data_IF_431297189671
#
_entry.id   IF_431297189671
#
_cell.length_a   1.000
_cell.length_b   1.000
_cell.length_c   1.000
_cell.angle_alpha   90.00
_cell.angle_beta   90.00
_cell.angle_gamma   90.00
#
_symmetry.space_group_name_H-M   'P 1'
#
loop_
_entity.id
_entity.type
_entity.pdbx_description
1 polymer ?
#
# COMPACT_ATOMS: atom_id res chain seq x y z
N UNK A 1 -13.65 2.30 21.43
CA UNK A 1 -12.58 1.59 20.98
C UNK A 1 -11.47 2.69 20.14
N UNK A 2 -10.12 2.77 20.51
CA UNK A 2 -9.25 3.50 20.28
C UNK A 2 -8.21 3.17 19.49
N UNK A 3 -8.07 3.33 18.38
CA UNK A 3 -7.48 3.30 17.45
C UNK A 3 -5.64 3.95 17.38
N UNK A 4 -4.58 3.32 17.23
CA UNK A 4 -3.47 3.88 17.43
C UNK A 4 -2.68 2.79 16.60
N UNK A 5 -1.40 3.78 15.79
CA UNK A 5 -0.30 3.47 14.89
C UNK A 5 0.80 3.31 15.59
N UNK A 6 1.77 2.25 15.14
CA UNK A 6 3.13 2.19 15.54
C UNK A 6 3.73 1.34 14.04
N UNK A 7 5.25 1.69 14.29
CA UNK A 7 6.03 0.99 13.34
C UNK A 7 5.96 -0.66 13.36
N UNK A 8 5.50 -1.66 12.49
CA UNK A 8 5.17 -3.08 12.45
C UNK A 8 6.89 -3.53 13.31
N UNK A 9 7.37 -4.68 13.56
CA UNK A 9 7.85 -5.32 14.31
C UNK A 9 8.37 -6.36 13.48
N UNK A 10 9.22 -7.36 13.88
CA UNK A 10 9.42 -8.91 13.32
C UNK A 10 8.01 -9.56 13.36
N UNK A 11 7.83 -9.42 15.03
CA UNK A 11 6.34 -10.04 15.62
C UNK A 11 4.76 -9.89 15.07
N UNK A 12 5.52 -8.85 13.64
CA UNK A 12 3.42 -8.04 13.68
C UNK A 12 3.30 -8.94 12.31
N UNK A 13 4.66 -9.46 11.26
CA UNK A 13 3.73 -10.08 9.95
C UNK A 13 2.80 -11.08 9.74
N UNK A 14 3.06 -11.71 11.05
CA UNK A 14 2.27 -13.16 10.48
C UNK A 14 0.40 -11.89 10.44
N UNK A 15 0.32 -10.51 11.88
CA UNK A 15 -1.23 -10.31 11.61
C UNK A 15 -1.35 -9.30 10.01
N UNK A 16 -0.01 -8.83 9.61
CA UNK A 16 -0.62 -8.46 8.46
C UNK A 16 -0.86 -8.91 7.03
N UNK A 17 -0.18 -10.16 7.03
CA UNK A 17 -0.32 -11.73 6.19
C UNK A 17 -2.03 -11.41 6.45
N UNK A 18 -2.59 -11.97 7.97
CA UNK A 18 -3.71 -12.07 8.13
C UNK A 18 -4.50 -10.70 6.92
N UNK A 19 -4.41 -9.83 7.39
CA UNK A 19 -5.07 -8.80 7.11
C UNK A 19 -5.34 -8.56 5.73
N UNK A 20 -3.91 -8.56 4.97
CA UNK A 20 -3.74 -8.54 3.61
C UNK A 20 -4.74 -9.51 2.78
N UNK A 21 -4.88 -10.97 3.27
CA UNK A 21 -6.01 -11.83 2.82
C UNK A 21 -6.95 -12.09 3.39
N UNK A 22 -7.14 -11.17 4.18
CA UNK A 22 -8.43 -10.75 4.39
C UNK A 22 -9.05 -9.13 3.79
N UNK A 23 -8.51 -8.53 3.00
CA UNK A 23 -8.93 -7.53 2.31
C UNK A 23 -8.52 -7.23 1.24
N UNK A 24 -7.71 -8.64 0.45
CA UNK A 24 -7.11 -8.40 -0.90
C UNK A 24 -7.00 -7.24 -1.71
N UNK A 25 -7.39 -7.66 -3.00
CA UNK A 25 -7.25 -6.23 -4.05
C UNK A 25 -8.19 -5.29 -3.68
N UNK A 26 -9.50 -5.91 -3.84
CA UNK A 26 -10.96 -5.30 -3.88
C UNK A 26 -11.42 -4.80 -2.49
N UNK A 27 -10.94 -5.11 -1.58
CA UNK A 27 -11.05 -5.24 0.04
C UNK A 27 -12.15 -5.93 0.34
N UNK A 28 -12.36 -7.42 -0.44
CA UNK A 28 -13.08 -8.67 0.06
C UNK A 28 -12.33 -9.69 0.06
N UNK A 29 -12.14 -10.39 1.36
CA UNK A 29 -11.37 -12.17 1.62
C UNK A 29 -10.47 -12.89 0.30
N UNK A 30 -9.39 -12.68 0.32
CA UNK A 30 -8.90 -14.12 -0.55
C UNK A 30 -9.47 -15.14 -0.43
N UNK A 31 -9.71 -16.08 -1.51
CA UNK A 31 -9.80 -17.60 -0.85
C UNK A 31 -9.12 -18.57 -0.04
N UNK A 32 -8.81 -19.11 0.54
CA UNK A 32 -8.51 -19.79 1.42
C UNK A 32 -7.10 -20.66 0.64
N UNK A 33 -7.22 -20.88 -0.28
CA UNK A 33 -6.18 -22.20 -1.22
C UNK A 33 -5.54 -20.77 -1.60
N UNK A 34 -6.00 -19.98 -1.88
CA UNK A 34 -4.86 -18.57 -2.46
C UNK A 34 -4.35 -17.70 -1.73
N UNK A 35 -5.04 -17.80 -0.53
CA UNK A 35 -4.02 -16.78 0.44
C UNK A 35 -2.70 -16.78 0.91
N UNK A 36 -1.95 -17.62 0.73
CA UNK A 36 -0.80 -17.90 1.34
C UNK A 36 0.16 -17.53 -0.33
N UNK A 37 -0.31 -18.09 -1.32
CA UNK A 37 0.41 -17.54 -2.20
C UNK A 37 0.14 -15.50 -2.56
N UNK A 38 -1.08 -15.42 -2.16
CA UNK A 38 -1.03 -14.19 -2.53
C UNK A 38 -0.54 -13.06 -1.31
N UNK A 39 -0.68 -13.59 -0.11
CA UNK A 39 0.33 -13.03 0.71
C UNK A 39 1.95 -12.66 0.12
N UNK A 40 2.43 -13.68 0.39
CA UNK A 40 3.34 -14.21 -0.26
C UNK A 40 4.23 -13.24 -1.69
N UNK A 41 3.15 -12.83 -2.53
CA UNK A 41 3.15 -11.94 -3.44
C UNK A 41 2.89 -10.76 -3.26
N UNK A 42 2.11 -10.03 -2.32
CA UNK A 42 2.29 -8.83 -1.63
C UNK A 42 2.28 -8.43 -0.64
N UNK A 43 2.82 -8.97 0.34
CA UNK A 43 3.76 -9.12 1.66
C UNK A 43 5.21 -9.20 1.28
N UNK A 44 5.39 -10.33 1.37
CA UNK A 44 7.27 -10.76 1.26
C UNK A 44 7.89 -9.56 0.74
N UNK A 45 7.91 -9.05 -0.44
CA UNK A 45 8.95 -7.91 -0.82
C UNK A 45 9.01 -6.89 0.01
N UNK A 46 8.19 -6.30 0.95
CA UNK A 46 8.37 -5.23 1.63
C UNK A 46 9.20 -5.84 3.09
N UNK A 47 8.62 -6.84 3.40
CA UNK A 47 8.58 -7.67 4.80
C UNK A 47 10.30 -7.52 4.55
N UNK A 48 10.50 -8.15 3.17
CA UNK A 48 12.51 -8.70 3.49
C UNK A 48 13.58 -7.85 3.20
N UNK A 49 13.01 -6.97 2.22
CA UNK A 49 13.55 -5.66 1.77
C UNK A 49 13.50 -4.26 1.86
N UNK A 50 12.60 -3.77 3.08
CA UNK A 50 11.77 -1.89 3.02
C UNK A 50 11.07 -2.51 4.77
N UNK A 51 11.37 -3.53 5.64
CA UNK A 51 10.58 -3.83 6.62
C UNK A 51 10.29 -2.78 7.52
N UNK A 52 11.41 -2.31 8.05
CA UNK A 52 11.36 -0.44 8.63
C UNK A 52 10.40 0.46 7.74
N UNK A 53 9.82 0.19 6.89
CA UNK A 53 8.99 1.65 5.98
C UNK A 53 7.59 0.68 6.40
N UNK A 54 7.01 -0.14 7.19
CA UNK A 54 5.56 -0.69 7.54
C UNK A 54 5.14 -0.07 8.78
N UNK A 55 3.61 0.09 9.05
CA UNK A 55 2.93 0.12 10.33
C UNK A 55 1.99 -0.37 10.60
N UNK A 56 1.65 -0.97 11.76
CA UNK A 56 0.18 -1.54 11.54
C UNK A 56 -0.94 -0.82 12.74
N UNK A 57 -1.66 -0.40 12.37
CA UNK A 57 -2.70 0.15 13.38
C UNK A 57 -3.03 -0.94 13.92
N UNK A 58 -3.74 -0.75 15.41
CA UNK A 58 -3.85 -1.64 16.55
C UNK A 58 -5.05 -0.85 17.21
N UNK A 59 -6.03 -2.05 17.24
CA UNK A 59 -7.53 -1.44 18.13
C UNK A 59 -7.68 -2.53 19.17
N UNK A 60 -7.73 -2.76 20.45
CA UNK A 60 -7.93 -3.62 21.95
C UNK A 60 -6.64 -4.98 21.40
N UNK A 61 -5.77 -4.47 21.07
CA UNK A 61 -4.67 -5.53 20.88
C UNK A 61 -4.51 -6.25 19.60
N UNK A 62 -5.76 -6.03 18.70
CA UNK A 62 -5.62 -6.53 17.47
C UNK A 62 -4.93 -5.73 16.28
N UNK A 63 -4.47 -6.37 15.41
CA UNK A 63 -3.79 -5.65 14.44
C UNK A 63 -5.39 -5.38 13.33
N UNK A 64 -5.53 -4.23 13.19
CA UNK A 64 -6.73 -4.18 12.11
C UNK A 64 -6.48 -3.91 10.97
N UNK A 65 -5.31 -2.92 10.67
CA UNK A 65 -4.62 -2.44 9.40
C UNK A 65 -3.21 -2.85 9.20
N UNK A 66 -2.92 -2.30 8.02
CA UNK A 66 -1.57 -2.23 8.03
C UNK A 66 -1.27 -0.86 6.74
N UNK A 67 -0.12 -0.54 6.74
CA UNK A 67 0.30 0.46 5.48
C UNK A 67 2.14 -0.20 5.43
N UNK A 68 2.59 -0.71 4.20
CA UNK A 68 4.06 -1.10 3.78
C UNK A 68 3.70 -0.01 2.48
N UNK A 69 5.39 0.42 2.35
CA UNK A 69 5.79 1.21 1.78
C UNK A 69 7.32 1.43 1.35
N UNK A 70 7.78 1.93 0.53
CA UNK A 70 8.84 2.36 -0.21
C UNK A 70 9.57 3.96 -0.43
N UNK A 71 10.21 4.44 0.12
CA UNK A 71 10.76 5.85 -0.14
C UNK A 71 11.35 5.84 -1.94
N UNK A 72 11.96 4.61 -2.45
CA UNK A 72 12.39 4.89 -3.39
C UNK A 72 11.82 3.78 -4.19
N UNK A 73 11.13 3.78 -5.61
CA UNK A 73 9.92 2.77 -6.34
C UNK A 73 11.20 2.04 -7.21
N UNK A 74 11.86 3.28 -7.62
CA UNK A 74 12.82 2.23 -8.79
C UNK A 74 13.79 1.45 -7.72
N UNK A 75 14.85 2.10 -7.28
CA UNK A 75 15.42 0.48 -6.14
C UNK A 75 14.84 -0.02 -5.90
N UNK A 76 13.74 0.13 -5.12
CA UNK A 76 12.67 -1.07 -4.69
C UNK A 76 12.63 -2.20 -5.80
N UNK A 77 12.32 -1.65 -7.16
CA UNK A 77 11.35 -2.55 -7.80
C UNK A 77 13.19 -3.77 -8.71
N UNK A 78 14.00 -2.69 -8.79
CA UNK A 78 15.15 -2.94 -9.21
C UNK A 78 15.57 -4.38 -8.20
N UNK A 79 15.53 -4.32 -7.15
CA UNK A 79 15.51 -5.23 -5.92
C UNK A 79 15.01 -6.37 -5.92
N UNK A 80 13.76 -6.04 -5.91
CA UNK A 80 12.47 -7.38 -6.28
C UNK A 80 12.91 -8.15 -7.03
N UNK A 81 12.82 -7.44 -8.50
CA UNK A 81 13.13 -8.24 -9.95
C UNK A 81 14.60 -9.57 -9.99
N UNK A 82 15.60 -8.83 -8.91
CA UNK A 82 16.93 -9.41 -8.46
C UNK A 82 16.73 -10.63 -7.52
N UNK A 83 15.31 -10.43 -6.26
CA UNK A 83 15.62 -11.56 -5.32
C UNK A 83 13.90 -12.06 -5.89
N UNK A 84 13.84 -12.26 -6.60
CA UNK A 84 11.87 -13.01 -6.57
C UNK A 84 11.53 -12.75 -8.32
N UNK A 85 11.07 -13.44 -8.58
CA UNK A 85 10.30 -13.35 -9.97
C UNK A 85 8.95 -12.76 -9.32
N UNK A 86 8.50 -11.35 -9.74
CA UNK A 86 7.83 -10.76 -9.07
C UNK A 86 6.04 -11.05 -9.39
N UNK A 87 6.01 -11.74 -10.83
CA UNK A 87 4.65 -11.87 -11.19
C UNK A 87 4.09 -10.34 -11.82
N UNK A 88 3.11 -10.43 -11.80
CA UNK A 88 1.82 -9.57 -12.07
C UNK A 88 1.74 -8.88 -11.45
N UNK A 89 1.54 -7.43 -11.41
CA UNK A 89 1.21 -6.25 -10.59
C UNK A 89 0.01 -5.12 -10.95
N UNK A 90 -0.95 -5.12 -10.20
CA UNK A 90 -1.61 -3.54 -10.90
C UNK A 90 -1.13 -2.86 -11.59
N UNK A 91 0.12 -1.91 -10.95
CA UNK A 91 0.94 -1.06 -11.69
C UNK A 91 1.21 -1.38 -12.98
N UNK A 92 1.47 -2.54 -13.75
CA UNK A 92 1.50 -2.84 -14.78
C UNK A 92 0.47 -2.80 -16.39
N UNK A 93 -0.41 -2.70 -15.41
CA UNK A 93 -1.76 -2.49 -16.23
C UNK A 93 -1.40 -0.86 -16.62
N UNK A 94 -0.71 0.12 -16.25
CA UNK A 94 0.00 1.36 -17.05
C UNK A 94 0.76 1.38 -17.89
N UNK A 95 1.00 1.94 -18.68
CA UNK A 95 1.70 2.06 -19.82
C UNK A 95 3.51 2.83 -18.84
N UNK A 96 4.21 1.89 -20.08
CA UNK A 96 5.81 2.22 -19.16
C UNK A 96 5.96 3.81 -18.97
N UNK A 97 5.47 4.71 -20.10
CA UNK A 97 5.87 6.04 -19.60
C UNK A 97 5.34 6.37 -18.64
N UNK A 98 3.91 6.22 -18.38
CA UNK A 98 2.93 6.63 -17.00
C UNK A 98 3.64 6.44 -15.59
N UNK A 99 4.43 4.40 -15.61
CA UNK A 99 5.22 4.32 -15.05
C UNK A 99 6.50 5.18 -14.20
N UNK A 100 7.21 5.06 -15.29
CA UNK A 100 8.37 5.70 -15.09
C UNK A 100 7.92 7.16 -14.73
N UNK A 101 6.86 8.08 -15.22
CA UNK A 101 7.12 9.42 -14.51
C UNK A 101 6.35 9.24 -13.20
N UNK A 102 5.32 8.57 -12.76
CA UNK A 102 5.22 7.97 -11.71
C UNK A 102 6.79 8.14 -10.51
N UNK A 103 7.45 7.00 -10.76
CA UNK A 103 8.32 6.51 -10.15
C UNK A 103 9.64 7.57 -10.21
N UNK A 104 9.63 8.13 -10.61
CA UNK A 104 10.84 9.51 -10.88
C UNK A 104 10.56 10.87 -9.80
N UNK A 105 8.54 11.09 -10.62
CA UNK A 105 7.92 12.70 -10.06
C UNK A 105 7.38 12.30 -8.72
N UNK A 106 7.27 11.18 -7.93
CA UNK A 106 6.64 10.67 -6.83
C UNK A 106 7.04 9.27 -6.51
N UNK A 107 8.84 8.80 -6.42
CA UNK A 107 9.61 7.95 -6.10
C UNK A 107 8.51 7.00 -4.87
N UNK A 108 8.41 7.75 -3.52
CA UNK A 108 7.91 6.38 -2.71
C UNK A 108 6.24 6.16 -3.05
N UNK A 109 6.26 4.69 -2.69
CA UNK A 109 4.84 4.43 -2.88
C UNK A 109 4.26 3.66 -1.53
N UNK A 110 3.20 3.25 -1.55
CA UNK A 110 2.91 2.37 -0.87
C UNK A 110 1.59 1.78 -0.98
N UNK A 111 1.23 0.33 -0.55
CA UNK A 111 -0.09 0.17 0.00
C UNK A 111 -0.72 0.16 1.38
N UNK A 112 -1.85 0.29 1.74
CA UNK A 112 -2.71 0.72 2.39
C UNK A 112 -4.11 -0.02 3.06
N UNK A 113 -4.14 -0.89 3.95
CA UNK A 113 -5.62 -1.97 3.58
C UNK A 113 -5.80 -1.92 5.56
N UNK A 114 -6.80 -1.72 5.37
CA UNK A 114 -7.99 -1.72 6.64
C UNK A 114 -9.10 -2.82 7.07
N UNK A 115 -8.96 -3.82 8.00
CA UNK A 115 -10.50 -4.00 7.76
C UNK A 115 -11.99 -4.33 7.50
N UNK A 116 -12.70 -4.18 7.06
CA UNK A 116 -13.79 -4.03 6.58
C UNK A 116 -14.90 -3.29 7.99
N UNK A 117 -14.70 -3.77 9.44
CA UNK A 117 -15.37 -3.83 10.52
C UNK A 117 -14.87 -2.56 11.07
N UNK A 118 -13.82 -2.10 10.73
CA UNK A 118 -12.43 -1.26 11.44
C UNK A 118 -12.81 0.03 10.35
N UNK A 119 -12.85 0.00 8.86
CA UNK A 119 -13.49 1.64 8.05
C UNK A 119 -13.98 2.33 9.39
N UNK A 120 -13.56 3.36 8.43
CA UNK A 120 -14.72 4.54 9.41
C UNK A 120 -14.08 5.42 10.95
N UNK A 121 -12.91 4.52 11.30
CA UNK A 121 -12.64 4.92 12.76
C UNK A 121 -11.35 5.69 12.36
N UNK A 122 -10.65 6.21 11.49
CA UNK A 122 -9.74 7.20 11.63
C UNK A 122 -8.53 5.99 10.99
N UNK A 123 -8.25 4.72 11.01
CA UNK A 123 -7.26 3.89 10.91
C UNK A 123 -6.27 4.26 9.95
N UNK A 124 -7.05 4.65 8.22
CA UNK A 124 -6.47 4.52 7.34
C UNK A 124 -5.16 6.41 7.20
N UNK A 125 -6.21 6.80 7.94
CA UNK A 125 -5.81 8.72 7.94
C UNK A 125 -4.55 8.62 8.87
N UNK A 126 -4.64 7.56 10.24
CA UNK A 126 -3.62 7.68 10.99
C UNK A 126 -2.71 7.05 10.54
N UNK A 127 -2.69 5.94 9.81
CA UNK A 127 -1.74 5.10 8.91
C UNK A 127 -0.92 5.96 8.14
N UNK A 128 -1.45 6.67 7.64
CA UNK A 128 -0.92 7.66 6.34
C UNK A 128 -0.64 8.64 6.69
N UNK A 129 -0.38 9.56 8.14
CA UNK A 129 0.41 10.68 9.05
C UNK A 129 1.67 9.82 9.29
N UNK A 130 1.63 8.50 9.65
CA UNK A 130 2.68 7.92 10.09
C UNK A 130 3.54 7.88 8.30
N UNK A 131 3.34 7.71 7.75
CA UNK A 131 3.86 7.39 6.58
C UNK A 131 4.67 9.03 6.18
N UNK A 132 3.60 9.70 5.97
CA UNK A 132 3.75 11.28 5.86
C UNK A 132 4.69 12.13 6.53
N UNK A 133 5.07 11.73 7.86
CA UNK A 133 6.08 12.05 9.04
C UNK A 133 7.28 11.50 8.93
N UNK A 134 7.46 10.22 8.13
CA UNK A 134 8.57 9.80 7.98
C UNK A 134 8.86 9.89 6.46
N UNK A 135 8.32 9.87 5.32
CA UNK A 135 8.72 10.77 4.05
C UNK A 135 8.99 11.87 4.54
N UNK A 136 8.67 12.90 5.21
CA UNK A 136 9.15 14.10 5.54
C UNK A 136 10.62 14.41 6.10
N UNK A 137 10.79 13.78 7.34
CA UNK A 137 12.46 13.27 7.89
C UNK A 137 13.04 12.71 6.56
N UNK A 138 12.65 11.51 5.98
CA UNK A 138 13.48 11.02 4.96
C UNK A 138 13.82 11.98 3.59
N UNK A 139 13.41 13.45 3.21
CA UNK A 139 13.45 14.44 2.58
C UNK A 139 12.76 13.74 1.50
N UNK A 140 11.89 12.82 1.40
CA UNK A 140 11.44 12.41 0.11
C UNK A 140 9.86 13.58 -0.41
N UNK A 141 10.18 13.71 -1.65
CA UNK A 141 9.62 14.80 -2.19
C UNK A 141 7.77 14.35 -1.95
N UNK A 142 7.48 13.19 -2.55
CA UNK A 142 6.30 12.80 -2.94
C UNK A 142 6.18 11.34 -3.09
N UNK A 143 4.47 10.90 -2.62
CA UNK A 143 4.69 9.14 -2.85
C UNK A 143 3.45 9.27 -3.62
N UNK A 144 3.06 8.04 -4.75
CA UNK A 144 2.15 7.62 -5.09
C UNK A 144 1.51 6.28 -4.70
N UNK A 145 0.10 5.97 -5.26
CA UNK A 145 -0.24 4.43 -4.92
C UNK A 145 -1.14 4.17 -6.09
N UNK A 146 -1.77 2.97 -6.21
CA UNK A 146 -2.71 2.28 -7.44
C UNK A 146 -3.61 2.37 -6.27
N UNK A 147 -4.77 2.58 -6.86
CA UNK A 147 -5.90 2.04 -6.00
C UNK A 147 -7.06 1.56 -7.09
N UNK A 148 -8.04 1.03 -6.54
CA UNK A 148 -9.07 0.32 -7.12
C UNK A 148 -10.87 1.64 -7.14
N UNK A 149 -11.84 1.60 -7.34
CA UNK A 149 -13.22 1.97 -7.76
C UNK A 149 -13.33 2.44 -6.39
N UNK A 150 -13.66 1.69 -5.31
CA UNK A 150 -13.89 1.71 -3.77
C UNK A 150 -13.28 2.28 -2.93
N UNK A 151 -11.85 2.61 -3.52
CA UNK A 151 -10.81 3.36 -2.32
C UNK A 151 -10.06 4.93 -2.72
N UNK A 152 -10.34 4.84 -4.03
CA UNK A 152 -10.44 6.44 -4.26
C UNK A 152 -10.81 7.60 -3.35
N UNK A 153 -11.82 7.58 -3.25
CA UNK A 153 -12.44 8.65 -2.98
C UNK A 153 -12.19 9.38 -0.64
N UNK A 154 -10.92 8.19 -0.48
CA UNK A 154 -10.88 8.23 0.86
C UNK A 154 -9.38 8.75 0.19
N UNK A 155 -8.75 8.60 -0.58
CA UNK A 155 -7.28 9.31 -1.02
C UNK A 155 -7.73 10.49 -1.58
N UNK A 156 -8.37 10.89 -2.39
CA UNK A 156 -9.52 12.25 -2.40
C UNK A 156 -9.40 13.23 -1.53
N UNK A 157 -10.00 12.66 -0.35
CA UNK A 157 -10.27 13.20 1.18
C UNK A 157 -8.74 13.94 2.11
N UNK A 158 -7.99 12.69 1.18
CA UNK A 158 -6.11 12.71 2.03
C UNK A 158 -5.61 13.44 1.14
N UNK A 159 -6.04 14.41 -0.11
CA UNK A 159 -5.56 15.27 -1.18
C UNK A 159 -4.22 14.69 -2.05
N UNK A 160 -5.04 13.55 -2.33
CA UNK A 160 -4.03 12.89 -3.24
C UNK A 160 -4.82 12.96 -4.61
N UNK A 161 -4.41 13.16 -5.76
CA UNK A 161 -4.75 13.48 -7.28
C UNK A 161 -4.62 12.45 -7.77
N UNK A 162 -5.79 12.26 -8.83
CA UNK A 162 -5.53 11.28 -9.83
C UNK A 162 -4.95 11.85 -10.83
N UNK A 163 -3.33 11.32 -11.26
CA UNK A 163 -2.45 11.37 -12.26
C UNK A 163 -2.73 10.55 -13.38
N UNK A 164 -3.54 9.30 -13.35
CA UNK A 164 -3.23 8.55 -14.14
C UNK A 164 -4.60 7.20 -13.80
N UNK A 165 -5.52 7.35 -15.09
CA UNK A 165 -6.63 5.56 -15.14
C UNK A 165 -6.44 5.02 -16.19
N UNK A 166 -6.95 3.76 -15.71
CA UNK A 166 -6.97 2.80 -16.83
C UNK A 166 -7.71 1.82 -16.22
N UNK A 167 -8.78 1.03 -17.14
CA UNK A 167 -9.59 -0.01 -16.79
C UNK A 167 -9.09 -1.23 -17.66
N UNK A 168 -8.68 -2.35 -16.54
CA UNK A 168 -7.93 -3.54 -17.31
C UNK A 168 -9.22 -4.47 -17.57
N UNK A 169 -10.03 -4.08 -17.06
CA UNK A 169 -11.86 -4.84 -17.56
C UNK A 169 -12.64 -4.13 -17.08
N UNK A 170 -13.15 -4.52 -18.14
CA UNK A 170 -14.95 -3.81 -17.97
C UNK A 170 -15.80 -3.05 -16.37
N UNK A 171 -15.90 -2.18 -16.23
CA UNK A 171 -16.29 -1.97 -14.76
C UNK A 171 -15.48 -1.72 -13.81
N UNK A 172 -14.24 -1.97 -13.92
CA UNK A 172 -13.04 -1.92 -13.23
C UNK A 172 -11.66 -0.77 -13.63
N UNK A 173 -12.28 0.27 -12.68
CA UNK A 173 -11.00 1.48 -12.76
C UNK A 173 -9.90 1.85 -12.01
N UNK A 174 -8.79 1.41 -12.52
CA UNK A 174 -7.27 1.64 -11.52
C UNK A 174 -7.34 3.34 -11.50
N UNK A 175 -6.87 3.88 -10.67
CA UNK A 175 -6.39 5.06 -10.57
C UNK A 175 -5.07 4.88 -10.14
N UNK A 176 -3.92 5.80 -11.05
CA UNK A 176 -2.69 6.03 -10.24
C UNK A 176 -3.04 7.63 -9.29
N UNK A 177 -2.46 7.28 -8.17
CA UNK A 177 -3.12 8.91 -7.06
C UNK A 177 -1.67 9.42 -6.84
N UNK A 178 -1.59 10.84 -6.32
CA UNK A 178 -0.29 11.46 -5.97
C UNK A 178 -0.38 12.38 -4.99
N UNK A 179 0.47 12.89 -3.78
CA UNK A 179 0.40 13.58 -3.54
C UNK A 179 2.12 13.92 -2.83
N UNK A 180 2.35 15.43 -2.67
CA UNK A 180 3.33 16.05 -2.37
C UNK A 180 3.89 15.56 -1.05
N UNK A 181 4.89 15.42 -0.39
CA UNK A 181 5.18 15.71 1.22
C UNK A 181 5.78 17.01 1.05
N UNK A 182 4.53 17.71 2.44
CA UNK A 182 4.53 19.48 2.31
C UNK A 182 5.82 19.48 4.10
#
# INVERSE_FOLDING_TARGET
>A
MNVWVQRATAGDWREIERVCGQTGLAGSPVDEAERAAFTEHWIRPYRELRPDWTWIAVCDKAVIGYLTSVPDTLAFEAERRRAYDPGPDSRDFFSEAVRRKLWTEHPAHFMLNVLADYRGMGAGTKLLHALYAELRRAKVPSAHLVCGPNSHFFFERMAFRVEASVSPVPGVTLRAMTRPVD
#
